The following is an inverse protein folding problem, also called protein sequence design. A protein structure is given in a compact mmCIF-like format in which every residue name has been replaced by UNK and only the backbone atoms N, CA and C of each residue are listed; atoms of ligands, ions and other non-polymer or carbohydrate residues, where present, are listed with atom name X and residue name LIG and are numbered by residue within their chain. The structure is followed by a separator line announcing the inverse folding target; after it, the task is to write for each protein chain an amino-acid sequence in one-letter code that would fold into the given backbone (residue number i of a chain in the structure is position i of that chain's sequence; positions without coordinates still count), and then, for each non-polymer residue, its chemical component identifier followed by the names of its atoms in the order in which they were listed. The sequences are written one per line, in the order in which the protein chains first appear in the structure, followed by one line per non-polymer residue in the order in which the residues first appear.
data_IF_706553622401
#
_entry.id   IF_706553622401
#
_cell.length_a   1.000
_cell.length_b   1.000
_cell.length_c   1.000
_cell.angle_alpha   90.00
_cell.angle_beta   90.00
_cell.angle_gamma   90.00
#
_symmetry.space_group_name_H-M   'P 1'
#
loop_
_entity.id
_entity.type
_entity.pdbx_description
1 polymer ?
#
# COMPACT_ATOMS: atom_id res chain seq x y z
N UNK A 1 36.53 3.51 8.31
CA UNK A 1 37.22 2.35 8.92
C UNK A 1 36.38 1.06 9.18
N UNK A 2 37.11 0.40 8.52
CA UNK A 2 37.01 -0.89 8.74
C UNK A 2 35.91 -2.05 9.29
N UNK A 3 35.97 -3.30 8.85
CA UNK A 3 36.39 -3.96 8.15
C UNK A 3 35.42 -5.20 7.20
N UNK A 4 36.06 -5.33 5.84
CA UNK A 4 35.06 -6.69 5.13
C UNK A 4 36.34 -7.86 5.81
N UNK A 5 35.38 -9.10 5.60
CA UNK A 5 35.86 -10.43 5.52
C UNK A 5 35.24 -11.16 5.04
N UNK A 6 36.26 -11.87 3.66
CA UNK A 6 35.98 -12.97 2.67
C UNK A 6 36.67 -13.62 3.41
N UNK A 7 35.31 -14.92 3.09
CA UNK A 7 35.62 -16.60 3.04
C UNK A 7 35.40 -16.41 1.78
N UNK A 8 36.87 -17.52 0.95
CA UNK A 8 37.50 -18.40 0.14
C UNK A 8 37.22 -19.57 0.52
N UNK A 9 36.42 -20.54 -0.08
CA UNK A 9 37.11 -21.90 0.18
C UNK A 9 37.51 -22.64 -0.98
N UNK A 10 37.84 -22.88 -1.65
CA UNK A 10 38.95 -23.78 -2.26
C UNK A 10 38.50 -25.24 -2.52
N UNK A 11 38.63 -25.58 -3.62
CA UNK A 11 38.66 -26.70 -4.69
C UNK A 11 39.76 -27.92 -4.24
N UNK A 12 39.29 -28.79 -3.92
CA UNK A 12 40.23 -30.25 -4.59
C UNK A 12 39.79 -31.18 -4.40
N UNK A 13 39.49 -32.53 -4.90
CA UNK A 13 40.49 -33.06 -6.04
C UNK A 13 40.21 -34.64 -6.15
N UNK A 14 40.27 -34.94 -7.22
CA UNK A 14 39.72 -36.15 -8.01
C UNK A 14 40.51 -37.31 -7.43
N UNK A 15 40.53 -38.24 -7.13
CA UNK A 15 40.92 -39.87 -7.83
C UNK A 15 39.75 -40.98 -8.00
N UNK A 16 40.41 -41.28 -9.44
CA UNK A 16 40.15 -42.47 -9.94
C UNK A 16 40.63 -43.75 -8.86
N UNK A 17 39.52 -44.73 -9.36
CA UNK A 17 39.36 -46.15 -8.70
C UNK A 17 38.74 -47.45 -9.42
N UNK A 18 39.70 -47.59 -10.37
CA UNK A 18 39.40 -48.92 -11.24
C UNK A 18 39.65 -50.17 -10.25
N UNK A 19 38.82 -50.75 -10.08
CA UNK A 19 38.78 -52.45 -9.67
C UNK A 19 38.23 -53.26 -10.44
N UNK A 20 38.78 -54.69 -11.07
CA UNK A 20 38.51 -55.49 -11.67
C UNK A 20 37.24 -56.07 -11.79
N UNK A 21 36.50 -56.90 -12.71
CA UNK A 21 35.82 -58.37 -12.96
C UNK A 21 35.95 -59.38 -11.61
N UNK A 22 35.16 -60.12 -11.25
CA UNK A 22 35.51 -61.38 -10.81
C UNK A 22 34.22 -62.17 -11.01
N UNK A 23 34.18 -62.58 -12.50
CA UNK A 23 32.82 -63.74 -12.80
C UNK A 23 32.38 -64.96 -11.73
N UNK A 24 31.10 -65.06 -11.37
CA UNK A 24 30.47 -66.47 -10.47
C UNK A 24 29.23 -66.49 -11.62
N UNK A 25 29.35 -67.80 -12.27
CA UNK A 25 27.89 -67.94 -12.71
C UNK A 25 27.49 -69.14 -12.02
N UNK A 26 26.57 -69.19 -11.58
CA UNK A 26 25.55 -69.77 -11.14
C UNK A 26 24.57 -69.93 -9.57
N UNK A 27 23.78 -69.68 -10.09
CA UNK A 27 22.06 -70.33 -9.19
C UNK A 27 21.25 -69.60 -10.08
N UNK A 28 19.87 -70.24 -10.27
CA UNK A 28 18.35 -70.84 -10.92
C UNK A 28 18.22 -70.54 -9.68
N UNK A 29 17.30 -69.55 -9.70
CA UNK A 29 15.60 -69.91 -8.73
C UNK A 29 15.26 -68.44 -9.48
N UNK A 30 13.54 -68.91 -9.56
CA UNK A 30 12.99 -68.06 -9.93
C UNK A 30 11.69 -67.76 -8.80
N UNK A 31 11.91 -66.62 -8.27
CA UNK A 31 10.60 -66.29 -7.12
C UNK A 31 10.25 -64.61 -7.98
N UNK A 32 8.98 -65.43 -8.30
CA UNK A 32 8.11 -64.45 -8.86
C UNK A 32 7.85 -63.72 -7.83
N UNK A 33 8.22 -62.23 -7.80
CA UNK A 33 7.54 -60.88 -6.99
C UNK A 33 6.27 -60.53 -7.64
N UNK A 34 4.98 -60.80 -7.67
CA UNK A 34 4.11 -60.44 -8.02
C UNK A 34 3.88 -58.80 -7.99
N UNK A 35 4.04 -58.03 -9.53
CA UNK A 35 3.55 -56.85 -9.69
C UNK A 35 2.46 -56.28 -8.97
N UNK A 36 1.98 -56.06 -7.60
CA UNK A 36 0.58 -55.85 -6.92
C UNK A 36 0.43 -54.57 -7.39
N UNK A 37 1.48 -53.82 -8.13
CA UNK A 37 0.95 -52.19 -8.84
C UNK A 37 0.06 -52.56 -9.52
N UNK A 38 0.58 -53.46 -11.05
CA UNK A 38 -0.21 -53.55 -12.35
C UNK A 38 -1.61 -54.24 -12.28
N UNK A 39 -2.09 -55.35 -10.93
CA UNK A 39 -3.00 -55.76 -10.58
C UNK A 39 -3.99 -54.73 -10.26
N UNK A 40 -3.36 -53.79 -8.96
CA UNK A 40 -4.35 -52.84 -8.80
C UNK A 40 -5.37 -51.96 -9.72
N UNK A 41 -4.26 -51.38 -10.64
CA UNK A 41 -4.39 -50.39 -11.65
C UNK A 41 -5.48 -51.47 -12.60
N UNK A 42 -5.31 -52.66 -12.77
CA UNK A 42 -6.26 -52.88 -13.82
C UNK A 42 -7.61 -53.51 -13.39
N UNK A 43 -7.62 -53.96 -11.95
CA UNK A 43 -8.96 -54.16 -11.15
C UNK A 43 -9.62 -52.92 -10.67
N UNK A 44 -9.25 -51.31 -10.80
CA UNK A 44 -9.28 -50.62 -10.64
C UNK A 44 -10.12 -49.86 -12.06
N UNK A 45 -10.03 -50.28 -13.47
CA UNK A 45 -10.22 -50.01 -14.38
C UNK A 45 -11.64 -51.12 -14.54
N UNK A 46 -11.23 -52.71 -14.28
CA UNK A 46 -12.54 -53.32 -14.42
C UNK A 46 -13.88 -52.76 -13.78
N UNK A 47 -13.83 -52.02 -12.89
CA UNK A 47 -14.96 -51.21 -12.03
C UNK A 47 -15.37 -49.88 -12.62
N UNK A 48 -16.93 -50.27 -13.34
CA UNK A 48 -17.48 -49.33 -14.45
C UNK A 48 -17.88 -48.36 -13.54
N UNK A 49 -18.30 -48.57 -12.42
CA UNK A 49 -18.65 -47.67 -11.09
C UNK A 49 -17.54 -46.25 -11.43
N UNK A 50 -16.40 -46.73 -10.50
CA UNK A 50 -15.16 -46.30 -10.94
C UNK A 50 -14.85 -45.44 -11.66
N UNK A 51 -14.53 -46.23 -12.97
CA UNK A 51 -14.12 -45.27 -14.37
C UNK A 51 -15.15 -44.63 -14.82
N UNK A 52 -16.83 -44.45 -14.10
CA UNK A 52 -17.86 -43.19 -14.51
C UNK A 52 -17.43 -42.04 -13.42
N UNK A 53 -17.42 -42.30 -12.43
CA UNK A 53 -17.08 -41.63 -11.65
C UNK A 53 -15.41 -40.65 -11.67
N UNK A 54 -14.55 -41.08 -11.83
CA UNK A 54 -13.49 -40.73 -12.59
C UNK A 54 -13.42 -39.94 -13.64
N UNK A 55 -14.42 -40.49 -14.57
CA UNK A 55 -14.58 -39.02 -15.88
C UNK A 55 -15.23 -38.31 -15.52
N UNK A 56 -16.68 -38.15 -15.00
CA UNK A 56 -17.45 -37.25 -14.24
C UNK A 56 -16.77 -36.23 -13.70
N UNK A 57 -15.77 -36.62 -12.25
CA UNK A 57 -14.31 -35.91 -12.24
C UNK A 57 -13.62 -35.38 -13.01
N UNK A 58 -13.08 -35.58 -13.78
CA UNK A 58 -12.08 -35.12 -15.29
C UNK A 58 -12.76 -34.21 -15.69
N UNK A 59 -14.29 -34.67 -16.07
CA UNK A 59 -14.78 -33.36 -16.97
C UNK A 59 -15.55 -32.18 -16.34
N UNK A 60 -15.69 -32.40 -14.89
CA UNK A 60 -15.64 -30.89 -14.14
C UNK A 60 -14.83 -30.53 -13.57
N UNK A 61 -13.83 -30.64 -13.17
CA UNK A 61 -12.59 -30.73 -12.28
C UNK A 61 -11.74 -29.92 -13.72
N UNK A 62 -11.35 -30.80 -14.73
CA UNK A 62 -10.61 -29.65 -15.81
C UNK A 62 -11.28 -28.58 -16.39
N UNK A 63 -12.22 -28.20 -16.85
CA UNK A 63 -13.10 -27.28 -17.16
C UNK A 63 -12.61 -25.75 -16.32
N UNK A 64 -13.27 -26.36 -14.88
CA UNK A 64 -12.99 -25.63 -13.66
C UNK A 64 -11.60 -25.03 -13.13
N UNK A 65 -10.15 -25.42 -13.64
CA UNK A 65 -8.87 -25.43 -13.27
C UNK A 65 -8.53 -24.91 -14.55
N UNK A 66 -8.89 -25.17 -15.92
CA UNK A 66 -8.73 -24.39 -17.09
C UNK A 66 -9.59 -22.84 -17.02
N UNK A 67 -10.42 -23.03 -16.58
CA UNK A 67 -10.74 -21.38 -16.43
C UNK A 67 -10.49 -20.48 -15.69
N UNK A 68 -10.06 -21.36 -14.11
CA UNK A 68 -8.81 -20.62 -13.16
C UNK A 68 -7.49 -19.96 -13.45
N UNK A 69 -6.85 -20.74 -14.11
CA UNK A 69 -5.95 -20.74 -14.78
C UNK A 69 -6.26 -19.63 -16.31
N UNK A 70 -7.17 -19.64 -16.99
CA UNK A 70 -7.65 -18.68 -17.96
C UNK A 70 -7.18 -17.43 -17.15
N UNK A 71 -8.02 -17.39 -15.93
CA UNK A 71 -8.43 -16.41 -15.29
C UNK A 71 -7.27 -15.44 -14.66
N UNK A 72 -6.33 -16.27 -14.25
CA UNK A 72 -5.30 -15.97 -13.11
C UNK A 72 -3.84 -15.76 -14.78
N UNK A 73 -4.45 -16.19 -15.73
CA UNK A 73 -3.72 -15.59 -16.74
C UNK A 73 -3.98 -14.12 -17.36
N UNK A 74 -5.05 -13.86 -17.30
CA UNK A 74 -5.47 -12.73 -17.70
C UNK A 74 -5.45 -11.66 -16.57
N UNK A 75 -5.75 -11.75 -15.28
CA UNK A 75 -5.60 -10.97 -14.50
C UNK A 75 -4.10 -10.62 -13.85
N UNK A 76 -2.83 -11.50 -13.52
CA UNK A 76 -1.68 -11.56 -13.53
C UNK A 76 -0.70 -11.57 -14.47
N UNK A 77 -0.68 -12.33 -15.64
CA UNK A 77 0.27 -12.21 -16.47
C UNK A 77 0.06 -11.08 -17.63
N UNK A 78 -1.03 -11.08 -18.29
CA UNK A 78 -1.10 -9.56 -19.02
C UNK A 78 -1.10 -8.29 -18.54
N UNK A 79 -1.50 -7.80 -17.69
CA UNK A 79 -0.93 -6.48 -16.82
C UNK A 79 0.57 -6.64 -16.55
N UNK A 80 1.02 -7.73 -16.30
CA UNK A 80 2.64 -7.90 -16.28
C UNK A 80 3.46 -7.59 -17.34
N UNK A 81 2.96 -8.28 -18.56
CA UNK A 81 3.26 -8.21 -19.92
C UNK A 81 3.38 -6.71 -20.24
N UNK A 82 2.06 -6.12 -20.20
CA UNK A 82 1.87 -4.82 -20.72
C UNK A 82 2.46 -3.93 -19.79
N UNK A 83 2.75 -4.02 -18.73
CA UNK A 83 3.99 -3.26 -17.86
C UNK A 83 5.32 -3.52 -18.63
N UNK A 84 6.02 -4.82 -18.83
CA UNK A 84 6.94 -4.77 -19.25
C UNK A 84 7.19 -4.09 -20.58
N UNK A 85 6.21 -4.13 -21.29
CA UNK A 85 6.14 -3.71 -23.09
C UNK A 85 5.91 -2.02 -23.23
N UNK A 86 5.18 -1.65 -21.94
CA UNK A 86 5.62 -0.42 -21.67
C UNK A 86 6.76 0.57 -20.84
N UNK A 87 7.19 -0.27 -20.28
CA UNK A 87 9.18 -0.23 -20.03
C UNK A 87 10.33 -0.36 -21.16
N UNK A 88 9.56 -0.85 -22.18
CA UNK A 88 10.34 -0.74 -23.51
C UNK A 88 10.44 0.50 -23.94
N UNK A 89 11.34 1.54 -23.34
CA UNK A 89 11.22 2.71 -23.68
C UNK A 89 11.44 1.86 -25.40
N UNK A 90 10.55 2.65 -26.26
CA UNK A 90 10.78 3.03 -27.91
C UNK A 90 12.42 3.30 -27.74
N UNK A 91 13.39 2.90 -28.18
CA UNK A 91 14.64 3.81 -28.80
C UNK A 91 13.99 4.74 -29.66
N UNK A 92 13.98 5.80 -29.56
CA UNK A 92 13.55 6.60 -30.64
C UNK A 92 14.96 6.91 -31.41
N UNK A 93 14.87 5.98 -32.36
CA UNK A 93 16.15 6.54 -33.80
C UNK A 93 15.35 7.54 -34.52
N UNK A 94 16.51 8.54 -33.76
CA UNK A 94 16.26 10.15 -34.55
C UNK A 94 16.47 9.88 -35.90
N UNK A 95 15.27 10.06 -36.73
CA UNK A 95 15.81 10.54 -38.11
C UNK A 95 15.20 12.00 -38.63
N UNK A 96 16.91 12.55 -38.97
CA UNK A 96 16.57 13.80 -39.58
C UNK A 96 15.68 14.23 -40.62
N UNK A 97 15.86 13.41 -41.61
CA UNK A 97 14.69 13.55 -42.77
C UNK A 97 13.03 13.37 -42.14
N UNK A 98 12.80 13.04 -41.17
CA UNK A 98 11.21 13.36 -40.33
C UNK A 98 10.88 14.70 -40.31
N UNK A 99 12.02 15.68 -40.15
CA UNK A 99 11.87 17.23 -39.78
C UNK A 99 11.02 17.77 -40.81
N UNK A 100 11.64 17.50 -42.25
CA UNK A 100 10.71 18.16 -43.48
C UNK A 100 9.44 17.48 -43.33
N UNK A 101 8.95 16.68 -42.94
CA UNK A 101 7.62 16.06 -43.49
C UNK A 101 6.60 16.53 -42.79
N UNK A 102 5.62 17.23 -43.24
CA UNK A 102 4.98 18.11 -43.73
C UNK A 102 3.57 17.32 -42.35
N UNK A 103 3.26 16.05 -42.16
CA UNK A 103 2.59 15.25 -41.48
C UNK A 103 3.07 15.48 -40.27
N UNK A 104 4.77 14.79 -40.23
CA UNK A 104 5.14 14.88 -38.58
C UNK A 104 5.58 16.29 -38.04
N UNK A 105 5.63 17.18 -38.35
CA UNK A 105 5.48 18.87 -38.17
C UNK A 105 3.76 19.43 -37.86
N UNK A 106 2.93 18.82 -38.56
CA UNK A 106 1.79 18.99 -37.89
C UNK A 106 1.48 18.40 -37.19
N UNK A 107 1.34 17.12 -36.20
CA UNK A 107 1.23 16.07 -35.55
C UNK A 107 2.11 16.43 -34.22
N UNK A 108 3.35 16.48 -34.35
CA UNK A 108 4.40 17.25 -33.47
C UNK A 108 3.59 18.24 -32.62
N UNK A 109 3.12 19.42 -33.66
CA UNK A 109 2.36 20.92 -33.57
C UNK A 109 0.85 20.58 -32.64
N UNK A 110 0.82 19.56 -32.93
CA UNK A 110 -0.76 19.35 -32.41
C UNK A 110 -0.49 18.30 -30.90
N UNK A 111 0.73 17.49 -30.65
CA UNK A 111 0.81 17.24 -29.30
C UNK A 111 1.66 18.51 -28.80
N UNK A 112 2.13 19.08 -29.39
CA UNK A 112 2.74 20.04 -28.39
C UNK A 112 1.13 21.17 -27.56
N UNK A 113 0.51 21.53 -28.49
CA UNK A 113 -1.02 22.28 -28.25
C UNK A 113 -1.07 21.13 -27.09
N UNK A 114 -1.39 19.63 -27.01
CA UNK A 114 -2.41 19.41 -26.19
C UNK A 114 -1.26 19.00 -24.99
N UNK A 115 -0.09 18.79 -25.07
CA UNK A 115 0.68 18.68 -23.99
C UNK A 115 0.64 20.10 -23.08
N UNK A 116 0.03 21.33 -23.68
CA UNK A 116 -0.41 22.81 -23.12
C UNK A 116 -0.98 22.50 -22.60
N UNK A 117 -2.09 22.23 -23.20
CA UNK A 117 -3.62 21.97 -22.60
C UNK A 117 -4.12 21.38 -21.55
N UNK A 118 -3.17 19.94 -21.49
CA UNK A 118 -3.02 19.33 -20.33
C UNK A 118 -2.36 19.97 -19.02
N UNK A 119 -1.20 20.03 -19.35
CA UNK A 119 -0.40 21.02 -18.40
C UNK A 119 -1.15 22.19 -17.85
N UNK A 120 -1.78 23.15 -18.05
CA UNK A 120 -2.73 23.96 -17.67
C UNK A 120 -3.45 23.28 -17.22
N UNK A 121 -4.77 22.36 -17.50
CA UNK A 121 -5.07 21.97 -16.91
C UNK A 121 -4.81 20.95 -15.27
N UNK A 122 -3.94 20.47 -15.80
CA UNK A 122 -3.04 19.70 -14.29
C UNK A 122 -2.74 20.87 -13.35
N UNK A 123 -2.03 21.49 -13.68
CA UNK A 123 -1.67 23.31 -13.15
C UNK A 123 -3.25 23.83 -12.76
N UNK A 124 -4.34 23.46 -13.08
CA UNK A 124 -5.63 24.33 -12.33
C UNK A 124 -6.10 23.20 -11.16
N UNK A 125 -5.64 21.76 -10.84
CA UNK A 125 -6.42 21.40 -9.98
C UNK A 125 -5.38 21.61 -8.80
N UNK A 126 -3.89 21.85 -8.95
CA UNK A 126 -3.12 22.27 -8.01
C UNK A 126 -3.08 23.97 -7.17
N UNK A 127 -3.17 23.76 -6.15
CA UNK A 127 -3.24 25.42 -5.75
C UNK A 127 -1.72 25.81 -5.98
N UNK A 128 -1.58 27.10 -6.52
CA UNK A 128 -0.79 27.84 -6.32
C UNK A 128 -0.05 28.42 -5.11
N UNK A 129 -0.87 28.24 -4.08
CA UNK A 129 -0.61 28.60 -2.61
C UNK A 129 0.03 27.63 -2.02
N UNK A 130 0.28 27.72 -0.66
CA UNK A 130 0.74 26.76 0.08
C UNK A 130 -0.26 25.63 0.05
N UNK A 131 -0.33 24.67 0.62
CA UNK A 131 -1.18 23.35 1.02
C UNK A 131 -0.30 22.03 1.29
N UNK A 132 -0.94 20.89 2.23
CA UNK A 132 -0.63 19.87 3.07
C UNK A 132 -1.42 19.02 2.57
N UNK A 133 -0.87 17.70 2.07
CA UNK A 133 -1.18 15.91 1.70
C UNK A 133 -0.88 15.76 2.77
N UNK A 134 -2.07 14.90 3.45
CA UNK A 134 -1.66 13.87 4.38
C UNK A 134 -2.03 12.30 3.61
N UNK A 135 -1.24 11.29 3.52
CA UNK A 135 -1.68 10.26 3.67
C UNK A 135 -1.67 9.17 4.56
N UNK A 136 -3.01 9.21 5.15
CA UNK A 136 -3.87 8.02 6.37
C UNK A 136 -3.79 6.62 6.34
N UNK A 137 -3.06 6.33 4.84
CA UNK A 137 -2.82 4.80 5.02
C UNK A 137 -0.97 4.64 5.50
N UNK A 138 -0.28 5.68 4.95
CA UNK A 138 0.93 5.36 5.51
C UNK A 138 1.25 6.22 6.50
N UNK A 139 0.33 6.88 7.09
CA UNK A 139 0.62 8.45 8.16
C UNK A 139 1.56 9.13 7.87
N UNK A 140 1.78 9.57 6.31
CA UNK A 140 2.89 10.73 6.10
C UNK A 140 2.09 11.93 6.00
N UNK A 141 2.70 13.06 6.24
CA UNK A 141 2.44 14.58 5.67
C UNK A 141 3.56 15.00 4.54
N UNK A 142 2.74 15.35 3.61
CA UNK A 142 3.64 16.57 2.87
C UNK A 142 3.16 17.63 2.91
N UNK A 143 4.11 18.74 2.63
CA UNK A 143 3.98 20.30 2.93
C UNK A 143 4.33 20.92 1.35
N UNK A 144 3.74 21.29 0.90
CA UNK A 144 3.72 22.10 -0.73
C UNK A 144 3.95 23.45 -0.13
N UNK A 145 4.93 24.20 -1.13
CA UNK A 145 4.74 25.36 -1.14
C UNK A 145 5.08 25.59 -2.56
N UNK A 146 3.99 26.90 -3.38
CA UNK A 146 4.45 27.15 -5.30
C UNK A 146 4.61 25.93 -5.69
N UNK A 147 3.75 24.79 -5.33
CA UNK A 147 3.47 23.17 -6.11
C UNK A 147 4.73 22.73 -5.68
N UNK A 148 6.15 22.89 -5.12
CA UNK A 148 7.49 22.59 -4.47
C UNK A 148 7.00 21.89 -3.29
N UNK A 149 7.37 20.46 -2.78
CA UNK A 149 7.25 20.00 -1.75
C UNK A 149 8.26 20.77 -1.11
N UNK A 150 8.22 21.19 0.59
CA UNK A 150 9.11 21.57 1.13
C UNK A 150 9.44 21.12 2.42
N UNK A 151 8.54 19.99 2.66
CA UNK A 151 8.51 19.15 4.08
C UNK A 151 7.95 18.06 3.96
N UNK A 152 8.48 17.13 4.29
CA UNK A 152 7.03 15.85 4.61
C UNK A 152 8.21 14.89 6.10
N UNK A 153 7.08 14.17 6.68
CA UNK A 153 7.45 13.85 7.34
C UNK A 153 6.08 12.83 8.14
N UNK A 154 6.39 12.07 9.18
CA UNK A 154 5.32 11.18 9.70
C UNK A 154 4.12 11.93 10.46
N UNK A 155 2.98 11.42 10.45
CA UNK A 155 1.64 12.07 11.16
C UNK A 155 1.04 11.08 11.89
N UNK A 156 0.33 11.06 12.35
CA UNK A 156 -0.56 9.86 13.33
C UNK A 156 -2.14 10.22 12.73
N UNK A 157 -3.23 9.64 12.47
CA UNK A 157 -4.46 9.71 11.90
C UNK A 157 -5.56 8.71 12.92
N UNK A 158 -6.41 8.76 12.07
CA UNK A 158 -7.76 8.00 12.98
C UNK A 158 -7.53 6.46 13.35
N UNK A 159 -7.58 5.93 14.75
CA UNK A 159 -7.41 4.68 14.58
C UNK A 159 -8.52 3.76 13.88
N UNK A 160 -9.32 3.97 13.18
CA UNK A 160 -10.28 3.44 13.00
C UNK A 160 -11.24 2.13 13.80
N UNK A 161 -11.16 2.41 15.17
CA UNK A 161 -12.10 1.93 15.91
C UNK A 161 -13.31 2.71 16.38
N UNK A 162 -14.46 1.78 16.68
CA UNK A 162 -15.46 1.84 17.02
C UNK A 162 -15.99 2.23 18.82
N UNK A 163 -16.21 3.72 19.13
CA UNK A 163 -16.45 3.05 20.60
C UNK A 163 -18.34 3.19 20.60
N UNK A 164 -18.48 2.30 21.49
CA UNK A 164 -19.90 2.14 21.59
C UNK A 164 -20.54 2.24 22.71
N UNK A 165 -21.70 2.93 23.23
CA UNK A 165 -22.30 2.55 24.70
C UNK A 165 -22.94 1.75 24.56
N UNK A 166 -23.75 1.52 25.76
CA UNK A 166 -24.66 0.95 26.93
C UNK A 166 -26.49 1.31 25.71
N UNK A 167 -26.40 2.64 25.48
CA UNK A 167 -27.64 3.40 24.97
C UNK A 167 -27.09 3.38 23.54
N UNK A 168 -26.19 2.34 22.99
CA UNK A 168 -26.45 2.52 20.95
C UNK A 168 -25.77 3.87 20.54
N UNK A 169 -25.17 4.88 21.43
CA UNK A 169 -24.44 6.20 21.10
C UNK A 169 -22.84 5.33 20.14
N UNK A 170 -22.29 5.82 18.94
CA UNK A 170 -21.41 5.18 18.07
C UNK A 170 -20.55 6.12 18.04
N UNK A 171 -19.31 6.25 18.29
CA UNK A 171 -18.69 7.14 17.30
C UNK A 171 -17.46 6.34 16.61
N UNK A 172 -17.03 6.90 15.48
CA UNK A 172 -16.11 6.17 14.79
C UNK A 172 -14.90 6.78 14.49
N UNK A 173 -13.67 6.69 15.26
CA UNK A 173 -12.72 7.18 15.13
C UNK A 173 -11.63 7.40 13.77
N UNK A 174 -11.89 8.09 13.19
CA UNK A 174 -11.16 7.69 11.09
C UNK A 174 -11.16 9.20 11.09
N UNK A 175 -9.66 9.60 10.72
CA UNK A 175 -10.06 11.20 9.71
C UNK A 175 -10.71 11.27 8.75
N UNK A 176 -11.49 11.96 8.33
CA UNK A 176 -12.04 12.14 7.61
C UNK A 176 -11.04 12.26 5.83
N UNK A 177 -11.51 11.82 5.17
CA UNK A 177 -10.59 11.74 3.61
C UNK A 177 -11.61 13.06 2.71
N UNK A 178 -10.65 13.35 1.59
CA UNK A 178 -11.30 14.58 1.16
C UNK A 178 -10.34 16.20 0.94
N UNK A 179 -11.07 16.88 0.41
CA UNK A 179 -10.30 17.97 -0.19
C UNK A 179 -11.46 19.21 1.20
N UNK A 180 -10.08 19.78 2.17
CA UNK A 180 -10.70 20.79 3.14
C UNK A 180 -9.60 21.96 3.00
N UNK A 181 -10.09 22.48 3.74
CA UNK A 181 -9.37 23.87 4.35
C UNK A 181 -8.77 24.52 5.34
N UNK A 182 -7.83 25.18 5.99
CA UNK A 182 -7.73 25.92 7.27
C UNK A 182 -8.28 26.58 7.31
N UNK A 183 -9.58 26.42 8.70
CA UNK A 183 -10.53 27.30 8.87
C UNK A 183 -10.21 28.62 9.80
N UNK A 184 -9.22 27.90 11.15
CA UNK A 184 -8.67 28.73 11.99
C UNK A 184 -7.53 28.07 12.33
N UNK A 185 -6.54 29.27 12.90
CA UNK A 185 -5.08 28.70 13.79
C UNK A 185 -5.06 29.57 15.04
N UNK A 186 -4.78 28.30 15.62
CA UNK A 186 -4.75 28.82 17.32
C UNK A 186 -3.21 28.07 17.78
N UNK A 187 -2.42 29.66 17.93
CA UNK A 187 -1.50 29.00 19.97
C UNK A 187 -2.09 28.63 20.93
N UNK A 188 -0.95 27.89 21.58
CA UNK A 188 -1.39 27.39 22.66
C UNK A 188 -2.76 26.75 22.94
N UNK A 189 -3.31 26.12 22.17
CA UNK A 189 -4.74 25.48 22.15
C UNK A 189 -4.89 24.94 23.45
N UNK A 190 -6.29 25.03 23.67
CA UNK A 190 -6.73 24.46 25.19
C UNK A 190 -7.90 23.04 24.17
N UNK A 191 -7.62 21.83 24.93
CA UNK A 191 -8.49 21.13 24.23
C UNK A 191 -9.98 20.57 24.95
N UNK A 192 -11.02 21.06 24.16
CA UNK A 192 -12.48 20.89 24.70
C UNK A 192 -12.33 19.45 24.61
N UNK A 193 -12.51 18.82 25.70
CA UNK A 193 -13.26 17.14 25.73
C UNK A 193 -14.45 16.95 25.93
N UNK A 194 -14.35 16.38 23.89
CA UNK A 194 -16.25 15.63 23.65
C UNK A 194 -16.76 14.83 24.54
N UNK A 195 -17.79 14.31 24.48
CA UNK A 195 -18.43 13.37 25.63
C UNK A 195 -17.90 11.96 25.45
N UNK A 196 -17.44 11.54 23.66
CA UNK A 196 -16.76 10.01 24.04
C UNK A 196 -15.36 9.83 24.87
N UNK A 197 -14.80 10.76 25.00
CA UNK A 197 -13.86 10.82 25.65
C UNK A 197 -13.60 10.78 27.42
N UNK A 198 -14.73 11.12 27.76
CA UNK A 198 -15.69 10.40 28.97
C UNK A 198 -16.20 9.14 29.00
N UNK A 199 -16.56 8.87 27.71
CA UNK A 199 -17.24 7.50 27.88
C UNK A 199 -15.63 6.42 27.86
N UNK A 200 -14.91 6.75 26.75
CA UNK A 200 -13.61 6.02 26.84
C UNK A 200 -12.91 5.25 28.54
N UNK A 201 -13.10 6.30 28.85
CA UNK A 201 -12.50 6.48 30.44
C UNK A 201 -13.41 5.79 31.67
N UNK A 202 -14.95 5.58 31.22
CA UNK A 202 -15.65 4.78 32.23
C UNK A 202 -15.91 5.71 32.80
N UNK A 203 -16.22 7.34 32.56
CA UNK A 203 -16.34 8.28 33.25
C UNK A 203 -17.82 8.92 33.13
N UNK A 204 -18.58 9.30 33.78
CA UNK A 204 -19.73 10.04 33.47
C UNK A 204 -19.98 11.66 32.62
N UNK A 205 -20.70 11.28 31.60
CA UNK A 205 -20.34 12.72 30.88
C UNK A 205 -20.73 13.72 31.71
N UNK A 206 -20.01 14.80 31.95
CA UNK A 206 -20.20 16.28 33.08
C UNK A 206 -20.95 16.98 32.07
N UNK A 207 -21.54 17.92 32.58
CA UNK A 207 -22.38 19.45 31.97
C UNK A 207 -21.09 20.17 31.18
N UNK A 208 -22.12 20.56 29.78
CA UNK A 208 -21.36 21.30 28.85
C UNK A 208 -20.29 22.46 29.32
N UNK A 209 -20.42 22.83 30.58
CA UNK A 209 -19.62 24.18 31.36
C UNK A 209 -18.63 23.37 32.32
N UNK A 210 -18.42 22.02 32.53
CA UNK A 210 -17.82 21.46 33.59
C UNK A 210 -16.34 21.97 33.43
N UNK A 211 -15.33 22.63 34.47
CA UNK A 211 -14.26 22.17 33.88
C UNK A 211 -13.24 21.12 34.02
N UNK A 212 -13.98 20.10 33.93
CA UNK A 212 -13.08 18.62 33.76
C UNK A 212 -13.12 18.34 32.26
N UNK A 213 -14.21 19.38 31.21
CA UNK A 213 -13.82 18.92 29.63
C UNK A 213 -12.94 20.37 28.89
N UNK A 214 -12.36 20.82 29.93
CA UNK A 214 -10.88 21.46 29.51
C UNK A 214 -9.62 21.03 29.95
N UNK A 215 -8.77 21.02 28.75
CA UNK A 215 -7.62 20.19 28.95
C UNK A 215 -6.61 20.84 28.16
N UNK A 216 -5.25 21.34 28.94
CA UNK A 216 -4.15 22.15 28.82
C UNK A 216 -2.58 21.37 28.45
N UNK A 217 -2.58 22.04 27.21
CA UNK A 217 -0.75 21.15 26.83
C UNK A 217 -1.32 20.09 25.33
N UNK A 218 -2.11 19.54 25.98
CA UNK A 218 -2.23 18.27 25.29
C UNK A 218 -2.45 17.85 23.54
N UNK A 219 -2.19 19.55 22.98
CA UNK A 219 -2.42 19.55 21.74
C UNK A 219 -1.10 20.08 21.37
N UNK A 220 -0.23 20.27 21.62
CA UNK A 220 0.50 20.88 21.57
C UNK A 220 0.68 22.53 21.27
N UNK A 221 1.64 23.01 21.16
CA UNK A 221 1.78 24.69 21.05
C UNK A 221 1.03 25.47 19.62
N UNK A 222 0.48 24.53 18.85
CA UNK A 222 -0.20 25.17 17.85
C UNK A 222 -1.13 24.09 17.32
N UNK A 223 -2.88 24.77 17.23
CA UNK A 223 -3.75 23.47 16.27
C UNK A 223 -3.59 24.65 15.10
N UNK A 224 -4.39 23.65 14.13
CA UNK A 224 -5.15 24.14 12.53
C UNK A 224 -6.49 23.52 12.56
N UNK A 225 -7.85 24.27 12.97
CA UNK A 225 -9.54 23.39 11.99
C UNK A 225 -9.03 23.12 10.78
N UNK A 226 -10.07 22.09 10.37
CA UNK A 226 -10.20 21.88 8.97
C UNK A 226 -11.60 21.45 9.08
N UNK A 227 -12.10 21.84 10.07
CA UNK A 227 -13.89 21.59 9.69
C UNK A 227 -14.37 20.42 10.67
N UNK A 228 -15.91 20.31 10.92
CA UNK A 228 -16.70 19.55 11.76
C UNK A 228 -15.56 18.89 13.25
N UNK A 229 -14.83 20.03 13.65
CA UNK A 229 -14.20 19.30 15.02
C UNK A 229 -13.00 18.79 14.75
N UNK A 230 -12.65 18.50 13.37
CA UNK A 230 -11.38 18.14 13.23
C UNK A 230 -10.18 18.73 13.13
N UNK A 231 -8.87 19.01 13.52
CA UNK A 231 -7.66 19.01 14.05
C UNK A 231 -6.14 18.86 13.22
N UNK A 232 -5.63 19.62 12.87
CA UNK A 232 -4.05 19.26 12.67
C UNK A 232 -3.53 19.64 13.80
N UNK A 233 -3.27 19.08 15.00
CA UNK A 233 -2.55 19.36 16.18
C UNK A 233 -0.90 18.86 16.47
N UNK A 234 -0.19 19.15 17.61
CA UNK A 234 0.74 18.25 18.32
C UNK A 234 0.14 17.20 19.01
N UNK A 235 1.36 16.67 19.71
CA UNK A 235 0.77 15.21 20.43
C UNK A 235 2.11 15.02 21.80
N UNK A 236 1.65 14.73 22.86
CA UNK A 236 2.66 14.77 24.11
C UNK A 236 3.10 13.09 23.34
N UNK A 237 2.35 12.17 22.68
CA UNK A 237 3.20 10.94 22.57
C UNK A 237 4.04 10.49 21.21
N UNK A 238 4.87 11.53 21.13
CA UNK A 238 5.86 10.90 19.54
C UNK A 238 6.24 9.66 19.38
N UNK A 239 6.14 8.84 20.16
CA UNK A 239 6.40 7.58 19.83
C UNK A 239 5.82 6.92 18.86
N UNK A 240 4.11 7.22 18.78
CA UNK A 240 3.26 6.59 18.30
C UNK A 240 3.06 7.46 16.65
N UNK A 241 3.84 8.25 16.36
CA UNK A 241 3.77 9.02 15.02
C UNK A 241 4.03 7.98 14.32
N UNK A 242 3.31 7.85 12.97
CA UNK A 242 3.41 7.00 11.73
C UNK A 242 2.32 5.90 11.83
N UNK A 243 1.56 5.87 12.73
CA UNK A 243 0.46 5.01 13.55
C UNK A 243 -0.89 5.59 13.47
N UNK A 244 -1.99 4.67 13.02
CA UNK A 244 -3.00 5.50 13.29
C UNK A 244 -3.80 5.16 14.87
N UNK A 245 -3.78 5.87 15.61
CA UNK A 245 -4.01 5.90 16.94
C UNK A 245 -4.57 7.17 17.31
N UNK A 246 -4.82 7.90 16.34
CA UNK A 246 -6.29 9.06 16.87
C UNK A 246 -7.51 8.83 16.92
N UNK A 247 -8.26 9.79 17.68
CA UNK A 247 -9.75 9.62 17.53
C UNK A 247 -10.35 10.61 15.63
N UNK A 248 -9.43 11.06 15.36
CA UNK A 248 -9.77 11.26 13.85
C UNK A 248 -8.94 12.78 13.51
N UNK A 249 -8.08 13.55 14.42
CA UNK A 249 -7.20 14.66 14.14
C UNK A 249 -6.10 13.84 13.85
N UNK A 250 -5.40 14.83 13.15
CA UNK A 250 -3.93 14.59 12.67
C UNK A 250 -2.81 15.23 13.60
N UNK A 251 -2.20 14.25 13.61
CA UNK A 251 -0.73 14.62 15.18
C UNK A 251 0.30 14.91 14.73
N UNK A 252 1.19 15.50 14.62
CA UNK A 252 2.07 15.89 14.17
C UNK A 252 3.29 15.96 15.39
N UNK A 253 4.93 15.82 15.04
CA UNK A 253 5.57 16.52 16.19
C UNK A 253 5.79 18.10 16.43
N UNK A 254 6.25 18.25 17.13
CA UNK A 254 6.58 19.89 17.28
C UNK A 254 7.16 20.78 15.93
N UNK A 255 8.31 20.45 15.38
CA UNK A 255 9.21 21.00 14.48
C UNK A 255 7.99 21.14 12.85
N UNK A 256 8.02 19.65 13.20
CA UNK A 256 6.74 19.88 11.88
C UNK A 256 5.80 20.42 11.60
N UNK A 257 5.01 20.78 13.14
CA UNK A 257 4.01 21.49 13.07
C UNK A 257 3.82 22.57 13.24
N UNK A 258 5.04 23.15 13.90
CA UNK A 258 5.26 24.75 13.70
C UNK A 258 5.92 24.88 12.39
N UNK A 259 6.46 24.30 11.33
CA UNK A 259 6.47 24.75 10.04
C UNK A 259 5.23 24.82 9.08
N UNK A 260 4.84 23.46 9.53
CA UNK A 260 3.26 23.60 8.87
C UNK A 260 2.35 25.08 9.10
N UNK A 261 2.62 25.33 10.49
CA UNK A 261 1.47 26.01 11.40
C UNK A 261 1.72 27.86 10.39
N UNK A 262 3.41 27.72 10.79
CA UNK A 262 4.02 28.93 10.16
C UNK A 262 3.76 29.23 8.08
N UNK A 263 3.73 28.20 7.61
CA UNK A 263 3.74 28.08 6.06
C UNK A 263 2.02 28.19 5.82
N UNK A 264 1.20 27.74 6.48
CA UNK A 264 -0.42 27.04 5.54
C UNK A 264 -0.87 28.61 6.33
N UNK A 265 -1.83 29.08 5.63
CA UNK A 265 -2.47 30.41 6.14
C UNK A 265 -4.27 30.11 5.86
N UNK A 266 -4.96 30.54 6.57
CA UNK A 266 -6.39 30.29 6.61
C UNK A 266 -7.15 29.89 5.22
N UNK A 267 -7.78 29.40 4.84
CA UNK A 267 -8.14 28.83 3.26
C UNK A 267 -7.43 27.88 2.62
N UNK A 268 -6.16 27.71 3.03
CA UNK A 268 -4.94 26.38 2.73
C UNK A 268 -5.72 25.32 2.29
N UNK A 269 -5.47 24.82 1.36
CA UNK A 269 -5.51 23.17 1.39
C UNK A 269 -5.15 22.46 1.86
N UNK A 270 -6.35 21.48 2.49
CA UNK A 270 -5.86 19.80 3.21
C UNK A 270 -6.30 19.33 1.86
N UNK A 271 -5.73 18.05 1.40
CA UNK A 271 -5.76 16.82 0.97
C UNK A 271 -5.75 15.56 1.89
N UNK A 272 -6.91 15.07 2.61
CA UNK A 272 -6.33 13.83 3.46
C UNK A 272 -7.18 12.49 2.04
N UNK A 273 -6.06 11.67 1.95
CA UNK A 273 -6.46 10.72 1.62
C UNK A 273 -6.18 9.30 2.23
#
# INVERSE_FOLDING_TARGET
MMYMEDVNINNSGSESGVVQNKDLSGLSSSDDVPDTSASFFQKALQNRKLVKAVRIIIWTIVPVVIILFISLFFLYLVPGLQEIASRQKAEYKYNPELKEDKNYLKQTSLLAKDIQRLSKKYASYTSGQSYIVINTTDNKFFLYKNKKLIRQGLCSSGSYTMLKTESDKKWIFKTPKGKYQIQGKITSPVWRRPDWSFVEEGLPIPSQNDPSRWEYGVLGNYAMSIGDGYIINGTLYKRFLGMPVTHGCVRLNDEDLEAIYNTLSIGSKVYIF
#
